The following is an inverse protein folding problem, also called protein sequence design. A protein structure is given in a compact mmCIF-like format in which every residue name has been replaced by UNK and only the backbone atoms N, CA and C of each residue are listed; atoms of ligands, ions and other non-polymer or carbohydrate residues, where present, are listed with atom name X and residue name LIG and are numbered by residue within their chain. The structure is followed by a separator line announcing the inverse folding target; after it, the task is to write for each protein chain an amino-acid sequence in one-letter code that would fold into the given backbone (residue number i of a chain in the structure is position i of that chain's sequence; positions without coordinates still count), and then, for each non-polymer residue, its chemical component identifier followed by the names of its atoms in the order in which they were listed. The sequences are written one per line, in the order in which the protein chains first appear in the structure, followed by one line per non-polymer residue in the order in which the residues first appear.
data_IF_409368850566
#
_entry.id   IF_409368850566
#
_cell.length_a   1.000
_cell.length_b   1.000
_cell.length_c   1.000
_cell.angle_alpha   90.00
_cell.angle_beta   90.00
_cell.angle_gamma   90.00
#
_symmetry.space_group_name_H-M   'P 1'
#
loop_
_entity.id
_entity.type
_entity.pdbx_description
1 polymer ?
#
# COMPACT_ATOMS: atom_id res chain seq x y z
N UNK A 1 -3.43 -10.01 -15.34
CA UNK A 1 -2.63 -11.17 -14.37
C UNK A 1 -3.76 -12.07 -13.82
N UNK A 2 -3.65 -13.42 -13.91
CA UNK A 2 -4.69 -14.31 -13.27
C UNK A 2 -4.49 -14.52 -11.85
N UNK A 3 -5.38 -15.37 -11.26
CA UNK A 3 -5.74 -15.52 -9.77
C UNK A 3 -4.14 -16.38 -9.43
N UNK A 4 -4.42 -17.15 -9.67
CA UNK A 4 -3.14 -18.09 -9.56
C UNK A 4 -1.70 -17.48 -9.31
N UNK A 5 -1.01 -16.44 -10.56
CA UNK A 5 -0.01 -15.49 -11.02
C UNK A 5 -0.26 -14.63 -8.83
N UNK A 6 -1.78 -14.03 -8.85
CA UNK A 6 -1.46 -13.20 -8.17
C UNK A 6 -1.43 -13.94 -6.69
N UNK A 7 -2.09 -14.99 -6.53
CA UNK A 7 -1.70 -15.81 -4.98
C UNK A 7 -0.33 -16.22 -4.94
N UNK A 8 0.06 -16.32 -6.10
CA UNK A 8 1.92 -16.67 -5.83
C UNK A 8 2.84 -15.60 -5.58
N UNK A 9 2.50 -14.35 -5.89
CA UNK A 9 3.02 -12.75 -5.68
C UNK A 9 2.65 -12.56 -4.97
N UNK A 10 1.85 -12.41 -4.07
CA UNK A 10 1.27 -12.26 -2.95
C UNK A 10 1.83 -12.99 -2.07
N UNK A 11 1.94 -14.12 -1.68
CA UNK A 11 2.96 -15.21 -1.18
C UNK A 11 4.81 -14.95 -1.03
N UNK A 12 5.00 -14.72 -2.07
CA UNK A 12 6.57 -14.05 -2.15
C UNK A 12 6.25 -12.75 -1.48
N UNK A 13 5.93 -11.82 -1.99
CA UNK A 13 5.32 -10.28 -1.21
C UNK A 13 5.76 -10.45 -0.11
N UNK A 14 4.75 -11.15 0.73
CA UNK A 14 4.14 -11.46 2.32
C UNK A 14 5.50 -11.75 2.46
N UNK A 15 6.19 -13.26 2.41
CA UNK A 15 7.13 -13.73 2.94
C UNK A 15 8.22 -12.85 2.83
N UNK A 16 8.76 -11.91 1.66
CA UNK A 16 9.64 -11.00 2.05
C UNK A 16 9.71 -10.12 2.83
N UNK A 17 8.39 -9.45 3.15
CA UNK A 17 8.11 -8.04 3.74
C UNK A 17 7.88 -8.72 5.40
N UNK A 18 7.80 -9.93 5.77
CA UNK A 18 8.14 -11.02 7.32
C UNK A 18 9.21 -10.63 7.51
N UNK A 19 10.09 -11.10 6.43
CA UNK A 19 11.31 -10.76 6.52
C UNK A 19 11.78 -9.63 6.93
N UNK A 20 11.86 -8.65 6.16
CA UNK A 20 11.72 -7.35 6.40
C UNK A 20 11.37 -6.40 7.59
N UNK A 21 10.40 -6.88 7.98
CA UNK A 21 9.75 -6.66 9.53
C UNK A 21 10.84 -6.84 10.37
N UNK A 22 11.68 -8.41 10.43
CA UNK A 22 12.27 -8.90 11.42
C UNK A 22 13.76 -8.41 11.36
N UNK A 23 14.07 -7.56 10.05
CA UNK A 23 15.20 -7.10 9.88
C UNK A 23 15.27 -5.55 10.16
N UNK A 24 14.15 -4.70 10.00
CA UNK A 24 14.38 -3.36 10.45
C UNK A 24 14.06 -3.43 11.91
N UNK A 25 13.41 -4.34 12.81
CA UNK A 25 12.89 -4.35 14.43
C UNK A 25 12.36 -3.14 14.46
N UNK A 26 12.90 -2.45 15.58
CA UNK A 26 12.77 -1.71 16.76
C UNK A 26 13.06 -0.19 16.33
N UNK A 27 12.40 0.78 15.88
CA UNK A 27 12.63 2.04 15.04
C UNK A 27 12.07 3.41 15.93
N UNK A 28 13.83 3.95 16.88
CA UNK A 28 13.37 5.06 17.36
C UNK A 28 13.33 6.05 16.80
N UNK A 29 12.06 7.02 16.87
CA UNK A 29 11.62 8.20 16.45
C UNK A 29 12.13 9.34 17.17
N UNK A 30 12.22 9.48 18.32
CA UNK A 30 12.76 10.39 19.52
C UNK A 30 12.80 9.62 20.74
N UNK A 31 13.32 10.93 22.26
CA UNK A 31 13.17 10.45 23.14
C UNK A 31 12.26 10.91 24.00
N UNK A 32 11.98 10.58 25.53
CA UNK A 32 11.39 11.28 26.66
C UNK A 32 11.25 12.67 26.77
N UNK A 33 12.47 12.70 26.62
CA UNK A 33 13.27 14.00 26.98
C UNK A 33 13.06 14.66 25.86
N UNK A 34 13.06 14.36 24.63
CA UNK A 34 12.36 15.21 23.33
C UNK A 34 11.05 15.29 23.20
N UNK A 35 10.20 14.40 23.55
CA UNK A 35 9.23 14.39 23.76
C UNK A 35 8.11 14.38 25.34
N UNK A 36 8.19 15.37 26.40
CA UNK A 36 7.98 15.17 27.14
C UNK A 36 6.66 14.58 27.95
N UNK A 37 5.71 15.18 26.52
CA UNK A 37 4.62 14.50 27.01
C UNK A 37 4.06 13.64 25.70
N UNK A 38 4.29 13.01 25.19
CA UNK A 38 4.52 11.27 24.44
C UNK A 38 4.11 11.85 23.23
N UNK A 39 3.63 10.90 22.48
CA UNK A 39 3.35 10.81 21.18
C UNK A 39 1.85 11.76 20.57
N UNK A 40 1.15 11.67 21.72
CA UNK A 40 -0.24 12.88 21.30
C UNK A 40 -0.90 12.70 20.18
N UNK A 41 -0.81 13.33 18.94
CA UNK A 41 -1.65 13.57 17.65
C UNK A 41 -0.27 12.63 16.31
N UNK A 42 1.04 12.35 17.08
CA UNK A 42 1.88 11.60 16.36
C UNK A 42 1.73 10.23 16.11
N UNK A 43 0.86 9.85 16.72
CA UNK A 43 0.54 7.99 16.57
C UNK A 43 -0.27 8.32 15.71
N UNK A 44 -1.03 8.92 15.18
CA UNK A 44 -1.99 8.88 13.85
C UNK A 44 -2.18 9.95 12.81
N UNK A 45 -0.76 9.79 12.39
CA UNK A 45 -0.81 10.99 11.22
C UNK A 45 0.52 10.54 10.39
N UNK A 46 0.74 11.86 9.50
CA UNK A 46 1.46 11.70 8.27
C UNK A 46 3.02 11.71 8.88
N UNK A 47 3.44 12.51 9.94
CA UNK A 47 4.97 12.59 10.56
C UNK A 47 5.50 11.98 10.66
N UNK A 48 5.16 10.40 11.34
CA UNK A 48 5.77 8.95 11.63
C UNK A 48 5.94 8.60 10.73
N UNK A 49 4.86 8.50 9.42
CA UNK A 49 4.25 7.80 8.17
C UNK A 49 5.90 7.97 7.20
N UNK A 50 6.19 8.98 6.96
CA UNK A 50 6.92 9.20 5.78
C UNK A 50 8.72 9.40 6.63
N UNK A 51 8.73 8.98 7.70
CA UNK A 51 9.98 8.45 8.40
C UNK A 51 10.11 7.06 8.15
N UNK A 52 8.54 6.42 8.55
CA UNK A 52 8.67 4.83 8.62
C UNK A 52 9.07 4.34 6.66
N UNK A 53 8.08 5.36 5.99
CA UNK A 53 8.17 4.55 4.81
C UNK A 53 9.51 4.92 4.27
N UNK A 54 10.50 5.96 4.20
CA UNK A 54 12.16 5.75 4.22
C UNK A 54 12.51 4.79 4.58
N UNK A 55 12.45 4.58 5.93
CA UNK A 55 12.76 2.78 6.84
C UNK A 55 12.47 1.66 6.08
N UNK A 56 11.41 1.49 5.30
CA UNK A 56 11.04 0.37 4.69
C UNK A 56 11.67 0.31 3.60
N UNK A 57 12.24 1.68 2.83
CA UNK A 57 12.66 1.74 1.24
C UNK A 57 13.82 1.51 1.12
N UNK A 58 14.46 1.91 2.02
CA UNK A 58 15.96 2.10 2.58
C UNK A 58 16.79 0.92 2.76
N UNK A 59 15.51 -0.20 3.38
CA UNK A 59 15.98 -0.85 4.10
C UNK A 59 15.77 -2.69 2.74
N UNK A 60 14.95 -2.32 2.08
CA UNK A 60 14.70 -2.77 1.01
C UNK A 60 15.61 -3.02 0.02
N UNK A 61 16.17 -1.68 -0.05
CA UNK A 61 16.74 -1.26 -1.06
C UNK A 61 18.52 -1.72 -0.77
N UNK A 62 18.90 -2.13 0.99
CA UNK A 62 19.68 -2.81 1.20
C UNK A 62 19.99 -4.13 1.26
N UNK A 63 18.65 -4.68 1.37
CA UNK A 63 18.41 -5.83 1.88
C UNK A 63 17.66 -6.77 0.65
N UNK A 64 17.28 -6.37 -0.47
CA UNK A 64 16.29 -6.92 -1.71
C UNK A 64 16.99 -8.38 -2.16
N UNK A 65 18.55 -8.63 -2.41
CA UNK A 65 18.77 -10.29 -2.26
C UNK A 65 18.71 -11.04 -1.13
N UNK A 66 18.81 -10.48 0.16
CA UNK A 66 17.89 -11.40 1.08
C UNK A 66 16.35 -11.22 0.88
N UNK A 67 15.56 -11.10 0.13
CA UNK A 67 14.03 -11.06 0.40
C UNK A 67 13.59 -11.76 -0.94
N UNK A 68 14.60 -12.39 -1.49
CA UNK A 68 14.09 -13.22 -2.86
C UNK A 68 14.19 -12.21 -4.55
N UNK A 69 14.66 -10.87 -3.81
CA UNK A 69 13.92 -9.71 -5.12
C UNK A 69 15.50 -10.10 -5.99
N UNK A 70 15.68 -9.79 -7.05
CA UNK A 70 16.53 -9.52 -8.59
C UNK A 70 17.16 -8.15 -8.59
N UNK A 71 16.30 -7.51 -7.90
CA UNK A 71 16.16 -5.85 -8.58
C UNK A 71 14.95 -5.47 -7.79
N UNK A 72 15.13 -4.11 -7.39
CA UNK A 72 14.19 -3.25 -6.82
C UNK A 72 14.53 -2.01 -7.17
N UNK A 73 13.45 -1.01 -6.87
CA UNK A 73 13.77 0.63 -8.10
C UNK A 73 12.18 1.30 -6.71
N UNK A 74 13.18 1.59 -6.04
CA UNK A 74 12.38 3.07 -5.28
C UNK A 74 12.31 4.21 -6.10
N UNK A 75 10.34 4.58 -5.98
CA UNK A 75 10.47 5.81 -6.24
C UNK A 75 11.00 7.03 -5.50
N UNK A 76 11.45 7.87 -6.28
CA UNK A 76 12.19 9.30 -5.81
C UNK A 76 10.99 10.50 -5.81
N UNK A 77 9.62 10.07 -6.99
CA UNK A 77 8.58 10.90 -6.83
C UNK A 77 7.43 11.15 -6.22
N UNK A 78 6.96 12.05 -5.24
CA UNK A 78 5.69 12.43 -4.38
C UNK A 78 4.52 11.67 -4.92
N UNK A 79 4.86 12.59 -6.16
CA UNK A 79 3.59 11.89 -7.51
C UNK A 79 3.58 10.78 -8.10
N UNK A 80 4.87 9.51 -7.82
CA UNK A 80 4.60 7.94 -8.12
C UNK A 80 3.23 7.80 -7.30
N UNK A 81 2.49 6.89 -8.26
CA UNK A 81 1.36 5.64 -7.96
C UNK A 81 1.84 4.56 -7.06
N UNK A 82 2.64 4.27 -7.30
CA UNK A 82 3.53 3.17 -6.36
C UNK A 82 5.08 4.11 -5.38
N UNK A 83 5.29 3.22 -4.35
CA UNK A 83 6.28 3.21 -3.72
C UNK A 83 7.51 2.69 -3.86
N UNK A 84 7.47 1.85 -3.96
CA UNK A 84 8.65 0.48 -4.96
C UNK A 84 8.33 -0.27 -5.99
N UNK A 85 8.96 -0.74 -7.12
CA UNK A 85 8.65 -1.67 -8.05
C UNK A 85 10.03 -2.33 -7.71
N UNK A 86 9.56 -4.28 -7.96
CA UNK A 86 10.54 -5.20 -8.05
C UNK A 86 10.57 -6.76 -8.70
N UNK A 87 11.77 -6.70 -9.06
CA UNK A 87 11.52 -8.13 -9.39
C UNK A 87 11.74 -9.43 -8.61
N UNK A 88 11.01 -10.38 -8.77
CA UNK A 88 11.40 -11.64 -7.65
C UNK A 88 12.22 -12.45 -8.44
N UNK A 89 13.58 -13.54 -7.79
CA UNK A 89 13.95 -14.47 -7.83
C UNK A 89 13.14 -15.70 -9.28
N UNK A 90 13.13 -15.92 -10.24
CA UNK A 90 12.90 -16.37 -10.76
C UNK A 90 11.26 -16.22 -11.52
N UNK A 91 11.10 -14.45 -11.89
CA UNK A 91 10.11 -14.18 -12.21
C UNK A 91 10.83 -12.97 -13.21
N UNK A 92 10.29 -12.70 -14.56
CA UNK A 92 11.19 -11.75 -15.77
C UNK A 92 10.14 -10.62 -15.16
N UNK A 93 8.84 -10.45 -14.94
CA UNK A 93 7.82 -8.63 -14.63
C UNK A 93 7.84 -8.59 -13.61
N UNK A 94 7.97 -7.01 -13.13
CA UNK A 94 8.03 -6.27 -12.26
C UNK A 94 6.56 -6.10 -11.25
N UNK A 95 6.62 -6.28 -10.57
CA UNK A 95 5.13 -6.02 -9.59
C UNK A 95 5.59 -4.24 -8.72
N UNK A 96 4.71 -3.84 -8.90
CA UNK A 96 4.57 -2.48 -8.39
C UNK A 96 3.63 -2.65 -6.99
N UNK A 97 4.35 -1.71 -5.86
CA UNK A 97 3.87 -1.90 -4.52
C UNK A 97 3.70 0.04 -4.07
N UNK A 98 2.57 -0.06 -3.74
CA UNK A 98 1.88 1.01 -2.70
C UNK A 98 1.94 1.21 -1.44
N UNK A 99 2.92 1.34 -0.43
CA UNK A 99 3.25 1.25 0.79
C UNK A 99 2.10 1.80 1.96
N UNK A 100 1.68 1.33 2.27
CA UNK A 100 0.74 2.22 3.55
C UNK A 100 0.75 1.57 4.99
N UNK A 101 0.38 2.84 5.60
CA UNK A 101 0.68 2.73 7.06
C UNK A 101 -0.41 2.15 8.10
N UNK A 102 -0.76 1.64 8.89
CA UNK A 102 -1.71 1.09 10.18
C UNK A 102 -1.30 1.36 11.31
N UNK A 103 -2.19 1.88 12.24
CA UNK A 103 -1.43 1.65 13.78
C UNK A 103 -2.39 0.48 13.85
N UNK A 104 -1.95 -0.71 14.58
CA UNK A 104 -2.07 -1.87 14.98
C UNK A 104 -3.11 -1.70 16.03
N UNK A 105 -3.89 -2.40 16.10
CA UNK A 105 -5.53 -2.75 17.08
C UNK A 105 -6.43 -1.93 16.85
N UNK A 106 -6.41 -0.59 15.65
CA UNK A 106 -7.29 0.21 15.43
C UNK A 106 -8.43 -0.37 14.32
N UNK A 107 -9.49 0.14 14.42
CA UNK A 107 -10.51 -0.35 13.95
C UNK A 107 -10.51 0.04 12.52
N UNK A 108 -10.58 -0.59 11.47
CA UNK A 108 -10.48 -0.04 9.53
C UNK A 108 -11.58 1.12 9.86
N UNK A 109 -10.62 1.50 8.48
CA UNK A 109 -11.61 2.74 7.94
C UNK A 109 -11.10 3.06 6.81
N UNK A 110 -12.21 3.29 6.08
CA UNK A 110 -12.33 3.46 4.17
C UNK A 110 -11.21 4.65 4.66
N UNK A 111 -9.69 3.67 3.83
CA UNK A 111 -9.11 5.26 3.21
C UNK A 111 -8.51 4.94 2.08
N UNK A 112 -7.87 6.51 1.70
CA UNK A 112 -7.31 6.30 0.03
C UNK A 112 -5.92 5.06 0.05
N UNK A 113 -6.74 4.52 -0.87
CA UNK A 113 -5.31 3.13 -1.61
C UNK A 113 -4.56 3.94 -2.49
N UNK A 114 -5.22 4.74 -3.40
CA UNK A 114 -4.36 5.07 -4.51
C UNK A 114 -4.90 6.36 -5.42
N UNK A 115 -4.37 6.69 -6.39
CA UNK A 115 -5.22 7.81 -7.05
C UNK A 115 -5.90 7.22 -8.05
N UNK A 116 -6.54 7.23 -8.38
CA UNK A 116 -7.25 6.60 -9.39
C UNK A 116 -7.29 7.20 -10.73
N UNK A 117 -7.02 8.02 -10.89
CA UNK A 117 -6.45 9.03 -12.31
C UNK A 117 -4.95 8.58 -12.45
N UNK A 118 -4.03 8.00 -11.75
CA UNK A 118 -2.69 7.11 -11.85
C UNK A 118 -3.10 5.69 -12.40
N UNK A 119 -3.45 5.11 -11.15
CA UNK A 119 -3.96 3.77 -11.97
C UNK A 119 -4.66 3.29 -12.92
N UNK A 120 -5.64 4.19 -13.15
CA UNK A 120 -6.03 4.34 -14.96
C UNK A 120 -4.53 4.17 -15.60
N UNK A 121 -4.23 4.96 -16.01
CA UNK A 121 -3.00 4.98 -16.46
C UNK A 121 -2.04 4.42 -16.52
N UNK A 122 -1.76 3.51 -15.33
CA UNK A 122 -1.01 2.46 -15.49
C UNK A 122 -1.35 1.38 -16.07
N UNK A 123 -2.70 1.02 -16.34
CA UNK A 123 -3.44 0.13 -16.90
C UNK A 123 -3.73 0.02 -18.46
N UNK A 124 -3.83 1.44 -18.75
CA UNK A 124 -3.83 2.16 -20.21
C UNK A 124 -2.02 1.80 -20.40
N UNK A 125 -1.22 2.00 -20.14
CA UNK A 125 -0.01 1.12 -20.42
C UNK A 125 0.60 -0.07 -20.42
N UNK A 126 -0.06 -0.63 -19.22
CA UNK A 126 0.38 -2.56 -19.43
C UNK A 126 -1.25 -3.03 -18.73
N UNK A 127 -1.79 -3.61 -19.55
CA UNK A 127 -3.10 -4.01 -19.20
C UNK A 127 -3.18 -5.17 -18.03
N UNK A 128 -1.98 -5.85 -17.92
CA UNK A 128 -1.93 -7.01 -17.18
C UNK A 128 -0.91 -6.43 -16.04
N UNK A 129 -0.45 -5.41 -15.75
CA UNK A 129 0.07 -4.59 -14.20
C UNK A 129 -0.43 -5.44 -13.28
N UNK A 130 0.95 -6.19 -12.66
CA UNK A 130 0.96 -6.55 -11.20
C UNK A 130 1.23 -5.76 -10.20
N UNK A 131 -0.05 -5.17 -9.72
CA UNK A 131 -0.10 -4.14 -8.49
C UNK A 131 -0.37 -4.37 -7.60
N UNK A 132 0.29 -4.31 -5.87
CA UNK A 132 -0.36 -4.80 -4.53
C UNK A 132 -0.10 -3.58 -3.72
N UNK A 133 -0.34 -3.35 -2.68
CA UNK A 133 -0.87 -2.65 -1.77
C UNK A 133 0.46 -3.38 -0.08
N UNK A 134 0.90 -2.82 0.01
CA UNK A 134 1.44 -2.95 1.20
C UNK A 134 1.35 -2.37 2.45
N UNK A 135 0.71 -2.78 3.34
CA UNK A 135 0.01 -2.56 4.84
C UNK A 135 0.92 -2.55 6.09
N UNK A 136 1.35 -1.99 6.67
CA UNK A 136 2.54 -2.03 7.65
C UNK A 136 1.60 -2.06 9.08
N UNK A 137 1.95 -2.44 9.88
CA UNK A 137 0.72 -2.19 11.15
C UNK A 137 1.80 -2.08 12.15
N UNK A 138 1.71 -0.62 12.27
CA UNK A 138 2.84 0.11 13.01
C UNK A 138 2.36 0.12 15.03
N UNK A 139 3.33 -0.29 16.08
CA UNK A 139 2.97 0.22 17.30
C UNK A 139 3.69 0.93 17.74
N UNK A 140 3.27 1.36 18.67
CA UNK A 140 3.19 3.14 19.43
C UNK A 140 4.04 2.58 20.39
N UNK A 141 5.27 2.77 21.29
CA UNK A 141 5.70 2.38 22.70
C UNK A 141 5.79 3.64 23.48
N UNK A 142 5.67 3.56 24.46
CA UNK A 142 6.00 4.85 25.71
C UNK A 142 7.56 5.64 25.61
N UNK A 143 8.18 4.80 25.12
CA UNK A 143 9.99 5.40 24.77
C UNK A 143 10.33 5.79 23.31
N UNK A 144 9.30 6.70 23.15
CA UNK A 144 8.89 7.06 21.77
C UNK A 144 9.66 6.15 20.84
N UNK A 145 9.32 5.17 20.86
CA UNK A 145 10.11 3.86 19.63
C UNK A 145 8.70 3.19 18.75
N UNK A 146 8.53 2.71 17.84
CA UNK A 146 7.87 2.09 16.96
C UNK A 146 8.06 0.81 16.64
N UNK A 147 7.67 -0.29 16.46
CA UNK A 147 7.53 -1.57 15.95
C UNK A 147 6.64 -1.64 14.69
N UNK A 148 7.09 -1.90 14.26
CA UNK A 148 6.04 -2.76 13.07
C UNK A 148 5.85 -3.81 13.26
N UNK A 149 4.47 -4.47 13.60
CA UNK A 149 4.43 -5.58 14.11
C UNK A 149 3.88 -6.39 13.35
N UNK A 150 3.74 -6.34 12.06
CA UNK A 150 2.84 -6.93 10.73
C UNK A 150 3.12 -6.20 9.40
N UNK A 151 3.05 -6.91 8.19
CA UNK A 151 2.55 -6.42 6.94
C UNK A 151 1.83 -7.75 6.63
N UNK A 152 0.62 -6.70 5.74
CA UNK A 152 0.01 -7.26 4.90
C UNK A 152 0.01 -6.88 3.54
N UNK A 153 0.52 -7.98 2.49
CA UNK A 153 0.56 -7.54 1.11
C UNK A 153 -0.52 -8.52 0.67
N UNK A 154 -1.24 -7.11 -0.54
CA UNK A 154 -2.67 -7.11 -0.38
C UNK A 154 -2.71 -6.66 -2.58
N UNK A 155 -3.17 -7.86 -3.27
CA UNK A 155 -3.44 -7.53 -4.67
C UNK A 155 -4.68 -6.88 -4.88
N UNK A 156 -4.02 -5.33 -5.43
CA UNK A 156 -4.95 -4.17 -5.78
C UNK A 156 -6.23 -4.88 -6.47
N UNK A 157 -6.44 -5.81 -7.13
CA UNK A 157 -6.97 -6.24 -7.84
C UNK A 157 -8.26 -7.15 -7.25
N UNK A 158 -7.89 -7.63 -6.06
CA UNK A 158 -9.12 -8.53 -4.87
C UNK A 158 -9.99 -7.27 -3.75
N UNK A 159 -9.40 -5.78 -4.16
CA UNK A 159 -9.78 -5.03 -3.21
C UNK A 159 -11.60 -5.05 -3.92
N UNK A 160 -12.32 -5.52 -2.25
CA UNK A 160 -14.12 -6.21 -2.42
C UNK A 160 -14.81 -5.24 -2.70
N UNK A 161 -14.73 -3.60 -2.10
CA UNK A 161 -15.64 -2.33 -1.68
C UNK A 161 -14.99 -1.67 -2.93
N UNK A 162 -14.48 -1.58 -4.15
CA UNK A 162 -14.01 -0.51 -4.68
C UNK A 162 -14.88 0.80 -5.46
N UNK A 163 -14.31 2.07 -4.49
CA UNK A 163 -14.81 3.04 -4.78
C UNK A 163 -14.05 4.26 -5.00
N UNK A 164 -14.72 5.04 -5.62
CA UNK A 164 -13.70 6.20 -5.82
C UNK A 164 -14.18 7.65 -5.40
N UNK A 165 -13.51 8.15 -5.02
CA UNK A 165 -14.18 9.37 -4.10
C UNK A 165 -14.34 10.51 -5.22
N UNK A 166 -15.25 11.22 -5.04
CA UNK A 166 -15.96 11.94 -6.64
C UNK A 166 -15.16 13.25 -6.02
N UNK A 167 -14.45 13.84 -5.05
CA UNK A 167 -14.10 15.44 -4.15
C UNK A 167 -12.51 14.97 -3.78
N UNK A 168 -12.16 13.68 -3.90
CA UNK A 168 -10.60 13.39 -3.20
C UNK A 168 -9.83 13.18 -4.41
N UNK A 169 -9.68 14.07 -5.82
CA UNK A 169 -8.76 13.65 -6.83
C UNK A 169 -9.19 12.05 -7.47
N UNK A 170 -10.25 11.62 -7.21
CA UNK A 170 -10.31 10.40 -7.59
C UNK A 170 -9.82 9.10 -7.16
N UNK A 171 -9.44 9.42 -5.98
CA UNK A 171 -8.65 8.66 -5.08
C UNK A 171 -9.28 6.69 -5.00
N UNK A 172 -9.07 5.42 -5.26
CA UNK A 172 -9.32 4.70 -4.86
C UNK A 172 -9.30 4.44 -3.66
N UNK A 173 -10.75 4.18 -2.75
CA UNK A 173 -10.53 3.58 -1.79
C UNK A 173 -11.18 2.69 -1.16
N UNK A 174 -10.77 2.06 -0.02
CA UNK A 174 -11.27 0.85 0.86
C UNK A 174 -11.20 0.54 2.18
N UNK A 175 -12.17 0.17 2.57
CA UNK A 175 -12.11 -0.58 4.25
C UNK A 175 -11.56 -1.92 4.18
N UNK A 176 -11.34 -2.69 3.72
CA UNK A 176 -11.03 -3.89 4.19
C UNK A 176 -9.75 -4.51 2.91
N UNK A 177 -9.09 -3.47 2.24
CA UNK A 177 -7.45 -3.73 1.83
C UNK A 177 -6.87 -4.53 2.79
N UNK A 178 -6.87 -3.71 3.70
CA UNK A 178 -5.65 -4.63 5.17
C UNK A 178 -5.99 -5.88 6.05
N UNK A 179 -7.23 -6.23 5.66
CA UNK A 179 -7.35 -8.26 5.45
C UNK A 179 -7.30 -9.00 4.34
N UNK A 180 -6.89 -10.29 4.42
CA UNK A 180 -6.95 -11.20 3.20
C UNK A 180 -8.61 -12.02 3.23
N UNK A 181 -8.58 -11.78 4.62
CA UNK A 181 -10.29 -12.56 4.94
C UNK A 181 -11.55 -11.74 4.01
N UNK A 182 -11.39 -10.56 3.49
CA UNK A 182 -12.35 -9.81 3.21
C UNK A 182 -12.04 -9.88 1.52
N UNK A 183 -10.75 -10.32 1.15
CA UNK A 183 -10.61 -10.71 -0.34
C UNK A 183 -11.29 -10.75 -1.30
N UNK A 184 -12.03 -10.53 -2.45
CA UNK A 184 -12.50 -10.94 -3.60
C UNK A 184 -11.49 -11.39 -4.87
N UNK A 185 -11.13 -12.41 -4.47
CA UNK A 185 -9.84 -13.10 -5.88
C UNK A 185 -10.88 -12.36 -7.22
N UNK A 186 -10.58 -12.05 -7.82
CA UNK A 186 -10.54 -12.04 -9.17
C UNK A 186 -9.09 -11.80 -10.22
N UNK A 187 -9.34 -12.04 -11.09
CA UNK A 187 -8.44 -11.30 -12.27
C UNK A 187 -7.90 -9.80 -12.82
N UNK A 188 -6.97 -9.46 -12.92
CA UNK A 188 -7.46 -7.84 -13.60
C UNK A 188 -7.93 -7.38 -14.24
N UNK A 189 -8.28 -7.90 -15.27
CA UNK A 189 -9.39 -8.43 -16.57
C UNK A 189 -10.96 -7.60 -15.59
N UNK A 190 -10.79 -8.37 -15.11
CA UNK A 190 -12.44 -8.29 -14.08
C UNK A 190 -12.23 -6.88 -12.94
N UNK A 191 -11.32 -6.82 -12.95
CA UNK A 191 -10.65 -5.46 -11.30
C UNK A 191 -11.03 -4.27 -12.13
N UNK A 192 -10.97 -3.88 -13.55
CA UNK A 192 -10.28 -2.77 -14.52
C UNK A 192 -11.99 -2.51 -15.09
N UNK A 193 -12.82 -3.63 -15.35
CA UNK A 193 -13.93 -3.65 -15.50
C UNK A 193 -14.89 -2.70 -14.34
N UNK A 194 -14.77 -3.29 -13.04
CA UNK A 194 -15.42 -2.44 -12.39
C UNK A 194 -14.53 -1.35 -11.86
N UNK A 195 -13.38 -1.21 -11.69
CA UNK A 195 -13.31 -0.19 -11.80
C UNK A 195 -13.31 1.49 -12.65
N UNK A 196 -13.49 1.10 -13.75
CA UNK A 196 -13.52 1.85 -15.02
C UNK A 196 -15.21 2.18 -14.83
N UNK A 197 -16.11 1.37 -14.19
CA UNK A 197 -17.30 1.27 -13.34
C UNK A 197 -17.62 2.19 -12.44
N UNK A 198 -16.75 2.45 -11.69
CA UNK A 198 -16.77 3.37 -10.68
C UNK A 198 -16.30 4.51 -10.45
N UNK A 199 -14.97 4.60 -11.55
CA UNK A 199 -14.76 5.73 -12.03
C UNK A 199 -15.61 6.94 -12.74
N UNK A 200 -16.39 5.63 -13.27
CA UNK A 200 -17.87 6.59 -14.15
C UNK A 200 -18.99 7.29 -13.27
N UNK A 201 -19.05 6.25 -11.91
CA UNK A 201 -19.72 6.73 -11.08
C UNK A 201 -19.43 8.53 -10.34
N UNK A 202 -18.08 8.11 -10.05
CA UNK A 202 -17.80 9.18 -9.40
C UNK A 202 -17.75 9.90 -9.97
N UNK A 203 -17.21 10.15 -11.86
CA UNK A 203 -17.62 11.58 -12.43
C UNK A 203 -18.96 12.04 -12.89
N UNK A 204 -19.94 11.14 -12.74
CA UNK A 204 -21.64 11.36 -12.70
C UNK A 204 -21.90 12.05 -11.48
N UNK A 205 -21.50 11.72 -10.28
CA UNK A 205 -21.38 12.22 -8.61
C UNK A 205 -21.15 13.66 -8.88
N UNK A 206 -19.30 14.08 -9.20
CA UNK A 206 -18.75 15.22 -9.23
C UNK A 206 -19.92 16.30 -10.20
N UNK A 207 -20.56 15.72 -11.47
CA UNK A 207 -20.68 16.76 -12.25
C UNK A 207 -22.08 17.10 -11.71
N UNK A 208 -23.01 16.18 -10.75
CA UNK A 208 -24.58 16.41 -10.60
C UNK A 208 -23.82 17.60 -9.39
N UNK A 209 -23.07 17.27 -8.26
CA UNK A 209 -22.53 18.22 -7.41
C UNK A 209 -22.20 19.87 -7.74
N UNK A 210 -21.68 20.00 -9.72
CA UNK A 210 -21.34 20.74 -9.84
C UNK A 210 -22.49 21.63 -10.81
N UNK A 211 -23.42 21.28 -10.66
CA UNK A 211 -24.51 21.43 -11.43
C UNK A 211 -25.99 21.76 -10.23
N UNK A 212 -25.79 21.52 -8.39
CA UNK A 212 -26.27 22.00 -8.13
C UNK A 212 -25.70 23.32 -7.04
#
# INVERSE_FOLDING_TARGET
MSIKRAESLQSKLQTSLDILIKKIGKIQIGTIKQFPLGWRKAAKGRTVWRIVEEVITQNLEKYYADLDMTSITVSDSETSIHDFAAIFKGEEKEIHVNIKTAVFGRRAQKDDISKGTGLKKFYEKDADGEFFIATFFLNFHEDMTIEIEKCVAFPIAWVPDLYINPSNNANLQSGKYKSLEYAQKREVSEFRVLFEEAMEIALKKRRAKLNS
#
